data_IF_942834248054
#
_entry.id   IF_942834248054
#
_cell.length_a   1.000
_cell.length_b   1.000
_cell.length_c   1.000
_cell.angle_alpha   90.00
_cell.angle_beta   90.00
_cell.angle_gamma   90.00
#
_symmetry.space_group_name_H-M   'P 1'
#
loop_
_entity.id
_entity.type
_entity.pdbx_description
1 polymer ?
#
# COMPACT_ATOMS: atom_id res chain seq x y z
N UNK A 1 -11.46 5.99 -5.53
CA UNK A 1 -10.49 5.57 -3.86
C UNK A 1 -9.70 6.72 -3.79
N UNK A 2 -9.79 7.24 -2.73
CA UNK A 2 -8.93 8.13 -1.83
C UNK A 2 -7.59 7.10 -1.22
N UNK A 3 -6.30 7.67 -1.39
CA UNK A 3 -5.30 6.39 -0.38
C UNK A 3 -4.57 7.86 0.41
N UNK A 4 -4.65 8.04 1.64
CA UNK A 4 -3.92 8.43 2.53
C UNK A 4 -2.01 7.85 1.95
N UNK A 5 -1.40 8.81 2.16
CA UNK A 5 0.35 8.66 1.90
C UNK A 5 0.58 8.15 2.92
N UNK A 6 1.40 6.80 3.45
CA UNK A 6 2.02 6.70 4.79
C UNK A 6 3.40 6.62 5.03
N UNK A 7 4.07 6.91 3.47
CA UNK A 7 5.40 7.12 3.84
C UNK A 7 6.15 8.38 4.22
N UNK A 8 5.17 9.19 4.37
CA UNK A 8 6.03 10.87 5.23
C UNK A 8 5.69 11.43 6.10
N UNK A 9 4.66 10.12 6.85
CA UNK A 9 4.11 10.21 8.24
C UNK A 9 5.20 9.69 9.17
N UNK A 10 4.76 9.92 10.63
CA UNK A 10 5.35 9.66 11.67
C UNK A 10 3.78 8.19 11.97
N UNK A 11 3.77 7.59 13.23
CA UNK A 11 2.66 6.86 13.19
C UNK A 11 1.56 7.46 14.01
N UNK A 12 1.56 8.53 14.58
CA UNK A 12 0.28 9.27 14.86
C UNK A 12 0.02 10.25 14.13
N UNK A 13 0.86 10.92 13.29
CA UNK A 13 0.13 11.56 11.77
C UNK A 13 -0.70 11.17 11.25
N UNK A 14 -0.05 9.37 11.11
CA UNK A 14 -0.85 8.26 9.98
C UNK A 14 -2.07 8.36 10.93
N UNK A 15 -2.21 8.28 12.24
CA UNK A 15 -3.67 7.97 13.15
C UNK A 15 -4.36 8.66 13.23
N UNK A 16 -3.82 10.04 13.28
CA UNK A 16 -4.75 10.93 12.85
C UNK A 16 -5.44 12.11 11.68
N UNK A 17 -4.50 11.11 10.78
CA UNK A 17 -5.50 11.65 9.36
C UNK A 17 -6.22 10.10 9.06
N UNK A 18 -6.13 9.16 9.17
CA UNK A 18 -7.04 7.92 9.31
C UNK A 18 -8.47 8.61 10.03
N UNK A 19 -8.50 8.89 11.69
CA UNK A 19 -9.56 9.29 11.84
C UNK A 19 -10.29 10.70 11.40
N UNK A 20 -9.14 11.84 10.71
CA UNK A 20 -9.89 13.23 10.11
C UNK A 20 -10.47 12.48 8.72
N UNK A 21 -9.84 11.31 8.09
CA UNK A 21 -10.53 10.85 6.77
C UNK A 21 -12.13 10.34 6.93
N UNK A 22 -11.79 9.15 7.73
CA UNK A 22 -13.23 8.50 7.93
C UNK A 22 -14.31 9.58 8.84
N UNK A 23 -14.15 10.60 9.24
CA UNK A 23 -15.05 11.90 10.20
C UNK A 23 -15.01 12.52 8.59
N UNK A 24 -14.66 12.52 7.81
CA UNK A 24 -15.24 13.81 6.14
C UNK A 24 -15.46 12.86 5.17
N UNK A 25 -15.75 11.69 5.49
CA UNK A 25 -16.59 10.48 4.44
C UNK A 25 -16.76 9.45 5.00
N UNK A 26 -18.15 8.72 4.42
CA UNK A 26 -18.50 7.30 4.81
C UNK A 26 -17.92 6.54 3.37
N UNK A 27 -17.22 7.04 2.82
CA UNK A 27 -16.85 6.37 1.50
C UNK A 27 -15.77 5.38 1.65
N UNK A 28 -15.32 4.62 1.03
CA UNK A 28 -14.29 3.32 1.46
C UNK A 28 -12.66 4.83 0.74
N UNK A 29 -11.81 4.36 1.56
CA UNK A 29 -10.69 4.74 1.69
C UNK A 29 -9.48 3.98 1.45
N UNK A 30 -8.15 4.25 1.39
CA UNK A 30 -6.71 3.14 1.73
C UNK A 30 -5.63 3.37 1.93
N UNK A 31 -4.98 3.15 2.69
CA UNK A 31 -3.49 3.61 2.86
C UNK A 31 -2.42 3.17 1.79
N UNK A 32 -1.58 4.18 1.48
CA UNK A 32 -0.34 3.55 0.63
C UNK A 32 0.67 3.47 1.50
N UNK A 33 1.26 2.22 1.44
CA UNK A 33 2.80 1.90 2.55
C UNK A 33 4.05 1.68 2.03
N UNK A 34 4.99 2.74 1.79
CA UNK A 34 6.11 1.84 1.09
C UNK A 34 6.95 1.19 2.16
N UNK A 35 7.13 -0.27 1.79
CA UNK A 35 7.58 -1.40 2.62
C UNK A 35 8.75 -1.41 3.49
N UNK A 36 10.03 -0.14 2.96
CA UNK A 36 10.97 0.35 3.59
C UNK A 36 10.81 1.36 4.83
N UNK A 37 9.82 1.48 5.28
CA UNK A 37 9.53 2.45 6.29
C UNK A 37 9.70 2.09 7.12
N UNK A 38 10.87 2.63 8.41
CA UNK A 38 11.91 2.68 9.61
C UNK A 38 10.64 1.49 10.50
N UNK A 39 9.48 2.61 10.83
CA UNK A 39 9.03 1.80 11.81
C UNK A 39 7.39 1.19 11.20
N UNK A 40 7.50 0.04 10.19
CA UNK A 40 6.93 -0.63 9.24
C UNK A 40 5.69 -1.41 10.55
N UNK A 41 6.03 -2.25 11.15
CA UNK A 41 5.35 -2.72 12.57
C UNK A 41 4.37 -2.10 12.86
N UNK A 42 4.58 -0.75 13.14
CA UNK A 42 3.46 0.47 14.25
C UNK A 42 3.34 1.23 13.05
N UNK A 43 3.28 1.36 11.63
CA UNK A 43 2.44 1.33 10.81
C UNK A 43 1.21 0.69 10.04
N UNK A 44 1.69 -0.55 10.49
CA UNK A 44 1.03 -1.85 9.61
C UNK A 44 0.15 -1.93 10.97
N UNK A 45 0.29 -2.21 12.05
CA UNK A 45 -0.58 -2.38 13.49
C UNK A 45 -1.75 -1.18 13.45
N UNK A 46 -1.19 0.20 13.43
CA UNK A 46 -2.37 1.33 13.15
C UNK A 46 -2.93 0.87 12.48
N UNK A 47 -2.78 0.61 10.89
CA UNK A 47 -3.74 0.59 9.68
C UNK A 47 -5.28 -0.28 9.93
N UNK A 48 -4.51 -1.50 10.98
CA UNK A 48 -5.53 -2.61 11.22
C UNK A 48 -6.25 -2.43 12.48
N UNK A 49 -6.06 -1.43 13.47
CA UNK A 49 -6.55 -1.47 14.91
C UNK A 49 -7.56 0.06 14.42
N UNK A 50 -6.96 0.83 13.55
CA UNK A 50 -7.86 1.85 13.03
C UNK A 50 -8.96 1.06 11.62
N UNK A 51 -8.91 -0.25 11.58
CA UNK A 51 -10.07 -1.16 10.50
C UNK A 51 -10.02 -0.48 9.21
N UNK A 52 -8.85 0.57 8.77
CA UNK A 52 -8.66 0.34 7.40
C UNK A 52 -8.98 -0.89 6.66
N UNK A 53 -9.59 -0.77 5.27
CA UNK A 53 -10.34 -2.20 4.38
C UNK A 53 -9.23 -2.40 3.03
N UNK A 54 -8.59 -1.43 2.57
CA UNK A 54 -7.99 -1.06 1.49
C UNK A 54 -6.07 -0.77 2.09
N UNK A 55 -5.26 -1.64 1.50
CA UNK A 55 -3.79 -0.90 1.46
C UNK A 55 -2.86 -1.30 0.37
N UNK A 56 -2.24 -0.24 -0.24
CA UNK A 56 -1.45 -0.40 -1.25
C UNK A 56 -0.09 -0.33 -0.64
N UNK A 57 0.53 -1.47 -1.17
CA UNK A 57 1.91 -1.48 -0.58
C UNK A 57 2.84 -1.54 -1.99
N UNK A 58 4.23 -0.68 -1.68
CA UNK A 58 5.31 -0.49 -2.28
C UNK A 58 6.74 -0.40 -2.09
N UNK A 59 7.54 -0.75 -2.94
CA UNK A 59 9.31 -0.52 -2.24
C UNK A 59 9.72 -1.38 -1.17
N UNK A 60 8.96 -2.41 -2.05
CA UNK A 60 9.42 -4.48 -1.09
C UNK A 60 8.86 -5.70 -1.61
N UNK A 61 8.73 -6.53 -1.02
CA UNK A 61 8.86 -7.71 -0.89
C UNK A 61 7.38 -8.20 -0.86
N UNK A 62 6.11 -8.07 -1.52
CA UNK A 62 4.58 -8.30 -1.00
C UNK A 62 4.71 -9.18 -0.17
N UNK A 63 5.26 -10.20 0.02
CA UNK A 63 5.23 -11.68 0.67
C UNK A 63 5.17 -11.45 2.07
N UNK A 64 5.62 -10.26 2.50
CA UNK A 64 5.98 -10.09 4.26
C UNK A 64 4.84 -9.36 4.85
N UNK A 65 3.68 -8.80 4.11
CA UNK A 65 2.40 -8.31 5.21
C UNK A 65 1.16 -8.68 4.30
N UNK A 66 1.36 -9.33 3.21
CA UNK A 66 0.18 -9.79 2.51
C UNK A 66 -1.02 -10.42 3.57
N UNK A 67 0.15 -11.94 3.74
CA UNK A 67 -1.07 -12.55 4.33
C UNK A 67 -1.61 -11.96 5.77
N UNK A 68 -0.87 -11.57 6.59
CA UNK A 68 -1.31 -11.12 7.78
C UNK A 68 -2.90 -9.57 7.46
N UNK A 69 -2.20 -8.88 6.27
CA UNK A 69 -3.05 -8.19 6.14
C UNK A 69 -4.37 -8.65 5.67
N UNK A 70 -4.70 -9.58 4.82
CA UNK A 70 -5.86 -10.57 4.54
C UNK A 70 -6.42 -11.03 5.61
N UNK A 71 -5.65 -11.71 6.52
CA UNK A 71 -6.27 -12.40 7.95
C UNK A 71 -6.94 -11.63 8.46
N UNK A 72 -6.77 -10.16 8.30
CA UNK A 72 -7.91 -8.70 9.02
C UNK A 72 -9.11 -8.53 8.14
N UNK A 73 -8.95 -9.11 7.08
CA UNK A 73 -9.78 -8.38 5.83
C UNK A 73 -9.59 -7.38 5.29
N UNK A 74 -8.40 -7.07 5.09
CA UNK A 74 -7.97 -5.83 4.62
C UNK A 74 -7.25 -6.22 3.02
N UNK A 75 -8.06 -5.84 1.33
CA UNK A 75 -7.79 -6.11 0.63
C UNK A 75 -6.50 -5.16 0.15
N UNK A 76 -5.61 -6.19 -0.41
CA UNK A 76 -3.93 -5.35 -0.89
C UNK A 76 -3.64 -5.75 -2.08
N UNK A 77 -3.16 -4.43 -2.74
CA UNK A 77 -2.46 -3.89 -4.13
C UNK A 77 -1.33 -4.04 -3.76
N UNK A 78 -0.64 -4.45 -4.71
CA UNK A 78 0.77 -3.75 -4.86
C UNK A 78 1.63 -3.17 -5.86
N UNK A 79 2.17 -2.45 -5.65
CA UNK A 79 2.86 -1.50 -6.93
C UNK A 79 4.29 -2.05 -7.32
N UNK A 80 4.17 -2.39 -8.87
CA UNK A 80 4.89 -3.31 -9.65
C UNK A 80 5.30 -2.14 -10.93
N UNK A 81 6.70 -2.84 -10.88
CA UNK A 81 7.26 -2.21 -12.30
C UNK A 81 7.73 -3.26 -13.83
N UNK A 82 6.92 -3.93 -13.29
CA UNK A 82 7.55 -5.10 -14.42
C UNK A 82 6.29 -6.28 -14.39
N UNK A 83 6.51 -6.84 -15.06
CA UNK A 83 5.45 -8.63 -15.68
C UNK A 83 5.89 -9.45 -14.46
N UNK A 84 7.28 -9.38 -14.50
CA UNK A 84 8.42 -10.53 -13.45
C UNK A 84 7.26 -10.33 -11.70
N UNK A 85 7.75 -8.74 -11.30
CA UNK A 85 6.98 -8.34 -10.39
C UNK A 85 5.77 -8.77 -10.18
N UNK A 86 5.20 -8.68 -11.46
CA UNK A 86 3.81 -8.79 -11.16
C UNK A 86 3.33 -10.16 -10.77
N UNK A 87 3.41 -11.46 -11.63
CA UNK A 87 3.72 -12.54 -11.44
C UNK A 87 4.10 -13.03 -10.21
N UNK A 88 4.95 -12.31 -9.49
CA UNK A 88 5.59 -12.05 -7.79
C UNK A 88 4.91 -11.79 -6.86
N UNK A 89 3.86 -10.91 -6.96
CA UNK A 89 2.49 -10.67 -6.03
C UNK A 89 1.45 -11.11 -6.56
N UNK A 90 1.05 -11.94 -7.31
CA UNK A 90 0.15 -12.77 -7.85
C UNK A 90 0.64 -13.99 -6.61
N UNK A 91 1.72 -14.53 -7.07
CA UNK A 91 2.32 -15.38 -5.81
C UNK A 91 2.63 -15.19 -4.51
N UNK A 92 2.43 -14.01 -4.05
CA UNK A 92 2.50 -13.33 -3.06
C UNK A 92 1.01 -13.64 -2.34
N UNK A 93 -0.15 -13.59 -3.14
CA UNK A 93 -1.66 -14.09 -2.82
C UNK A 93 -2.01 -12.61 -3.14
N UNK A 94 -1.67 -11.50 -3.59
CA UNK A 94 -2.54 -9.98 -3.60
C UNK A 94 -4.00 -9.84 -4.37
N UNK A 95 -4.50 -9.17 -3.83
CA UNK A 95 -5.58 -8.79 -4.58
C UNK A 95 -5.95 -7.94 -6.03
N UNK A 96 -4.71 -7.21 -5.59
CA UNK A 96 -4.60 -6.45 -7.29
C UNK A 96 -3.09 -6.03 -7.32
N UNK A 97 -2.71 -5.70 -8.61
CA UNK A 97 -1.60 -4.86 -8.22
C UNK A 97 -1.65 -3.88 -9.25
N UNK A 98 -0.83 -2.89 -9.01
CA UNK A 98 -0.55 -1.54 -10.15
C UNK A 98 0.51 -1.69 -10.76
N UNK A 99 0.38 -1.50 -11.66
CA UNK A 99 1.51 -1.41 -12.66
C UNK A 99 1.76 0.37 -13.12
N UNK A 100 3.13 0.11 -12.53
CA UNK A 100 3.33 1.76 -12.32
C UNK A 100 4.36 2.06 -13.68
N UNK A 101 3.98 2.93 -14.83
CA UNK A 101 5.05 3.02 -15.65
C UNK A 101 6.24 4.22 -15.45
N UNK A 102 7.26 4.12 -16.36
CA UNK A 102 8.03 4.96 -16.46
C UNK A 102 7.70 6.49 -16.30
N UNK A 103 6.95 6.82 -17.01
CA UNK A 103 6.34 8.06 -17.26
C UNK A 103 5.93 8.94 -15.79
N UNK A 104 5.44 7.95 -14.86
CA UNK A 104 5.12 8.36 -13.23
C UNK A 104 5.90 9.32 -12.26
N UNK A 105 5.79 10.07 -12.04
CA UNK A 105 6.22 10.81 -10.91
C UNK A 105 7.01 9.75 -9.77
N UNK A 106 8.27 10.19 -8.98
CA UNK A 106 8.36 10.11 -7.61
C UNK A 106 9.59 8.68 -7.49
N UNK A 107 9.43 7.84 -6.90
CA UNK A 107 10.88 6.43 -7.08
C UNK A 107 10.25 5.75 -8.29
N UNK A 108 10.87 5.60 -9.27
CA UNK A 108 10.61 4.69 -10.50
C UNK A 108 11.26 3.67 -10.25
N UNK A 109 11.06 2.17 -10.42
CA UNK A 109 12.08 1.36 -11.03
C UNK A 109 12.68 1.34 -12.32
N UNK A 110 13.63 0.63 -12.49
CA UNK A 110 14.87 0.75 -13.32
C UNK A 110 14.49 -0.01 -14.69
N UNK A 111 13.35 -0.61 -14.67
CA UNK A 111 12.66 -1.60 -16.03
C UNK A 111 11.10 -1.56 -15.96
N UNK A 112 10.75 -0.06 -15.16
CA UNK A 112 9.40 0.29 -15.61
C UNK A 112 9.18 0.36 -17.13
N UNK A 113 8.46 -0.43 -17.84
CA UNK A 113 7.64 -0.60 -19.24
C UNK A 113 6.72 0.90 -19.10
N UNK A 114 7.01 1.41 -19.83
CA UNK A 114 5.70 2.85 -20.42
C UNK A 114 4.29 2.11 -20.10
N UNK A 115 3.62 2.71 -19.69
CA UNK A 115 2.20 2.19 -19.64
C UNK A 115 1.44 2.66 -20.60
N UNK A 116 1.98 3.21 -21.81
CA UNK A 116 1.82 3.47 -23.38
C UNK A 116 1.79 2.86 -24.13
#
# INVERSE_FOLDING_TARGET
LGLLGAGSMHPETLREHIRKCRAATDRPFGVNVPLMYPQIDEIMQIIMDEGVKIVFTSAGNPKTWTARLKDHGITVAHVVSSSRFAAKCEAAGVDAIVAEGFEAGGHNGREETTTL
#
